data_IF_744585684431
#
_entry.id   IF_744585684431
#
_cell.length_a   1.000
_cell.length_b   1.000
_cell.length_c   1.000
_cell.angle_alpha   90.00
_cell.angle_beta   90.00
_cell.angle_gamma   90.00
#
_symmetry.space_group_name_H-M   'P 1'
#
loop_
_entity.id
_entity.type
_entity.pdbx_description
1 polymer ?
#
# COMPACT_ATOMS: atom_id res chain seq x y z
N UNK A 1 25.70 12.09 -15.02
CA UNK A 1 25.05 12.25 -14.30
C UNK A 1 24.05 10.69 -13.56
N UNK A 2 24.28 10.17 -12.63
CA UNK A 2 23.69 9.04 -12.48
C UNK A 2 22.13 9.70 -12.07
N UNK A 3 20.94 9.01 -12.80
CA UNK A 3 19.32 9.12 -12.11
C UNK A 3 19.18 8.69 -10.63
N UNK A 4 18.76 9.61 -10.37
CA UNK A 4 18.38 9.49 -8.63
C UNK A 4 17.15 8.35 -9.12
N UNK A 5 17.52 7.20 -7.92
CA UNK A 5 16.34 6.01 -7.89
C UNK A 5 15.10 6.71 -7.45
N UNK A 6 15.12 7.70 -6.58
CA UNK A 6 13.64 8.02 -6.05
C UNK A 6 13.67 9.79 -6.64
N UNK A 7 12.78 9.95 -6.59
CA UNK A 7 12.27 11.52 -6.24
C UNK A 7 10.99 11.39 -5.72
N UNK A 8 10.76 12.57 -4.54
CA UNK A 8 9.69 12.42 -4.33
C UNK A 8 9.07 14.04 -4.62
N UNK A 9 8.01 14.65 -4.08
CA UNK A 9 7.13 15.80 -4.32
C UNK A 9 6.34 15.48 -3.44
N UNK A 10 5.99 16.55 -2.49
CA UNK A 10 4.79 16.63 -1.65
C UNK A 10 4.01 18.26 -1.37
N UNK A 11 2.92 17.99 -1.50
CA UNK A 11 1.78 19.06 -1.73
C UNK A 11 0.72 18.41 -0.71
N UNK A 12 0.76 20.01 0.38
CA UNK A 12 -0.16 19.84 1.64
C UNK A 12 -1.51 20.32 0.91
N UNK A 13 -2.91 19.18 1.23
CA UNK A 13 -4.37 20.16 0.49
C UNK A 13 -4.57 20.41 2.03
N UNK A 14 -4.53 21.42 2.74
CA UNK A 14 -5.29 21.94 3.68
C UNK A 14 -6.44 21.79 3.89
N UNK A 15 -7.35 22.11 2.85
CA UNK A 15 -8.77 21.91 2.77
C UNK A 15 -10.01 20.58 3.10
N UNK A 16 -8.73 19.51 2.56
CA UNK A 16 -9.57 18.36 1.84
C UNK A 16 -8.77 17.18 3.71
N UNK A 17 -8.07 18.11 3.83
CA UNK A 17 -6.53 17.27 5.38
C UNK A 17 -5.90 16.05 4.85
N UNK A 18 -5.24 16.20 3.90
CA UNK A 18 -4.18 15.04 3.42
C UNK A 18 -3.06 16.32 2.61
N UNK A 19 -1.81 15.32 2.72
CA UNK A 19 -1.21 15.41 2.21
C UNK A 19 -0.42 14.68 0.74
N UNK A 20 -0.69 14.99 -0.44
CA UNK A 20 -0.29 14.37 -1.80
C UNK A 20 1.13 14.62 -1.73
N UNK A 21 1.40 12.82 -2.26
CA UNK A 21 3.01 12.68 -2.06
C UNK A 21 2.79 11.52 -3.51
N UNK A 22 3.93 12.49 -4.56
CA UNK A 22 4.25 11.93 -5.82
C UNK A 22 5.40 11.22 -5.66
N UNK A 23 5.61 9.89 -5.98
CA UNK A 23 7.01 9.29 -6.14
C UNK A 23 7.23 8.85 -7.19
N UNK A 24 8.43 9.28 -7.48
CA UNK A 24 8.99 8.83 -9.40
C UNK A 24 10.39 7.69 -8.85
N UNK A 25 10.16 6.44 -9.49
CA UNK A 25 11.56 5.66 -9.06
C UNK A 25 11.24 4.69 -9.89
N UNK A 26 11.90 3.63 -10.21
CA UNK A 26 12.15 2.27 -10.92
C UNK A 26 10.98 1.45 -10.49
N UNK A 27 10.66 0.97 -11.45
CA UNK A 27 10.02 -0.41 -10.74
C UNK A 27 10.85 -1.50 -10.56
N UNK A 28 9.95 -2.12 -9.84
CA UNK A 28 10.78 -3.29 -8.88
C UNK A 28 9.76 -4.31 -8.48
N UNK A 29 10.00 -5.40 -8.07
CA UNK A 29 8.66 -6.33 -7.83
C UNK A 29 8.64 -6.27 -6.18
N UNK A 30 7.59 -5.61 -5.77
CA UNK A 30 7.05 -5.33 -4.61
C UNK A 30 7.39 -3.79 -4.37
N UNK A 31 7.35 -3.28 -4.93
CA UNK A 31 7.86 -1.30 -4.98
C UNK A 31 6.79 -1.12 -4.29
N UNK A 32 5.03 -1.31 -4.40
CA UNK A 32 4.18 -0.54 -3.38
C UNK A 32 4.18 -1.33 -2.11
N UNK A 33 4.36 -2.45 -1.80
CA UNK A 33 4.86 -3.28 -0.69
C UNK A 33 5.65 -1.87 0.02
N UNK A 34 6.49 -2.08 -0.55
CA UNK A 34 7.62 -0.99 0.14
C UNK A 34 7.00 0.33 0.68
N UNK A 35 6.79 0.75 -0.02
CA UNK A 35 6.37 2.03 -0.08
C UNK A 35 5.30 2.09 1.10
N UNK A 36 4.22 1.01 1.38
CA UNK A 36 3.58 0.72 2.29
C UNK A 36 4.11 1.07 3.55
N UNK A 37 4.99 -0.11 3.52
CA UNK A 37 6.06 -0.22 4.64
C UNK A 37 6.60 0.78 5.20
N UNK A 38 7.36 1.55 4.73
CA UNK A 38 7.67 2.46 4.90
C UNK A 38 6.93 3.82 5.48
N UNK A 39 5.80 3.64 4.78
CA UNK A 39 4.85 4.77 5.07
C UNK A 39 4.37 4.28 6.55
N UNK A 40 4.17 3.40 6.87
CA UNK A 40 3.32 2.90 7.94
C UNK A 40 4.84 2.92 9.22
N UNK A 41 5.60 2.44 8.81
CA UNK A 41 7.02 2.88 10.03
C UNK A 41 7.41 4.00 10.10
N UNK A 42 6.86 5.36 9.59
CA UNK A 42 6.62 6.83 10.07
C UNK A 42 5.60 6.63 10.49
N UNK A 43 4.67 5.88 10.76
CA UNK A 43 2.75 6.26 11.38
C UNK A 43 2.62 7.01 10.31
N UNK A 44 2.62 6.71 9.00
CA UNK A 44 1.65 7.99 8.13
C UNK A 44 0.89 6.86 7.52
N UNK A 45 -0.60 7.29 7.32
CA UNK A 45 -1.53 6.79 6.81
C UNK A 45 -1.93 6.63 5.21
N UNK A 46 -2.41 5.64 4.54
CA UNK A 46 -2.17 6.15 3.14
C UNK A 46 -3.49 6.07 2.79
N UNK A 47 -4.13 7.01 2.42
CA UNK A 47 -6.02 7.44 1.99
C UNK A 47 -6.00 7.28 0.94
N UNK A 48 -5.64 6.99 -0.21
CA UNK A 48 -5.41 6.85 -1.37
C UNK A 48 -4.23 6.75 -2.23
N UNK A 49 -4.14 5.94 -3.25
CA UNK A 49 -3.19 5.38 -4.07
C UNK A 49 -3.21 5.73 -5.90
N UNK A 50 -2.58 5.97 -6.15
CA UNK A 50 -2.57 5.92 -7.73
C UNK A 50 -1.24 5.22 -8.39
N UNK A 51 -1.25 3.84 -8.82
CA UNK A 51 0.37 3.76 -9.34
C UNK A 51 0.32 3.53 -10.88
N UNK A 52 1.18 4.11 -11.21
CA UNK A 52 1.50 4.35 -13.13
C UNK A 52 2.91 3.48 -12.89
N UNK A 53 2.45 2.47 -13.60
CA UNK A 53 4.13 2.03 -14.36
C UNK A 53 4.11 2.20 -16.16
N UNK A 54 5.33 3.21 -16.05
CA UNK A 54 5.03 3.27 -17.86
C UNK A 54 5.49 2.09 -18.48
N UNK A 55 6.00 1.98 -19.53
CA UNK A 55 6.30 0.77 -20.60
C UNK A 55 7.90 0.36 -20.27
N UNK A 56 8.51 1.56 -20.12
CA UNK A 56 10.11 2.12 -19.91
C UNK A 56 10.35 1.46 -18.76
N UNK A 57 9.28 1.52 -17.35
CA UNK A 57 9.95 0.61 -16.51
C UNK A 57 10.02 2.03 -15.26
N UNK A 58 9.83 3.18 -16.13
CA UNK A 58 9.35 4.16 -14.80
C UNK A 58 8.65 4.25 -13.96
N UNK A 59 8.20 4.66 -12.76
CA UNK A 59 6.90 4.50 -11.99
C UNK A 59 6.81 5.51 -11.72
N UNK A 60 4.94 6.40 -11.33
CA UNK A 60 4.59 7.40 -11.08
C UNK A 60 3.81 6.98 -10.23
N UNK A 61 4.11 7.15 -8.33
CA UNK A 61 2.97 6.68 -7.48
C UNK A 61 2.45 7.96 -7.27
N UNK A 62 0.84 8.14 -7.40
CA UNK A 62 0.46 9.52 -6.07
C UNK A 62 -0.80 8.81 -5.14
N UNK A 63 0.69 9.33 -4.29
CA UNK A 63 -0.36 8.69 -2.48
C UNK A 63 -0.94 10.48 -1.97
N UNK A 64 -2.49 9.63 -1.36
CA UNK A 64 -3.26 10.77 -0.56
C UNK A 64 -2.90 10.53 0.80
N UNK A 65 -2.27 11.00 1.94
CA UNK A 65 -1.73 10.43 2.73
C UNK A 65 -2.32 11.35 4.01
N UNK A 66 -2.15 11.14 5.40
CA UNK A 66 -2.42 11.81 6.30
C UNK A 66 -1.56 10.99 7.77
N UNK A 67 -1.06 11.69 9.37
CA UNK A 67 -0.96 10.99 9.94
C UNK A 67 -1.49 10.26 10.54
N UNK A 68 -0.81 8.80 11.72
CA UNK A 68 -2.40 8.26 11.95
C UNK A 68 -3.51 8.61 12.99
N UNK A 69 -3.19 10.13 13.53
CA UNK A 69 -4.25 10.82 13.97
C UNK A 69 -4.84 11.53 13.02
N UNK A 70 -5.15 11.36 11.56
CA UNK A 70 -6.01 12.22 10.89
C UNK A 70 -5.16 13.39 9.90
N UNK A 71 -4.06 13.59 10.34
CA UNK A 71 -4.10 15.44 10.67
C UNK A 71 -2.25 15.09 9.28
N UNK A 72 -2.79 16.45 8.80
CA UNK A 72 -1.61 16.72 7.48
C UNK A 72 -0.06 16.35 8.29
N UNK A 73 0.87 15.68 7.04
CA UNK A 73 2.21 15.77 7.90
C UNK A 73 2.87 16.68 7.15
N UNK A 74 2.90 17.56 8.59
CA UNK A 74 3.62 18.95 8.08
C UNK A 74 4.87 19.16 8.11
N UNK A 75 5.62 18.50 8.92
CA UNK A 75 7.02 18.25 9.53
C UNK A 75 8.49 17.92 8.40
N UNK A 76 9.20 18.83 7.81
CA UNK A 76 10.19 18.74 6.50
C UNK A 76 10.77 17.51 7.12
N UNK A 77 11.49 17.78 7.97
CA UNK A 77 12.19 16.22 8.51
C UNK A 77 11.71 15.04 8.42
N UNK A 78 9.84 14.48 8.62
CA UNK A 78 9.84 13.18 9.19
C UNK A 78 9.43 12.84 7.47
N UNK A 79 9.76 13.50 6.68
CA UNK A 79 9.76 14.29 4.94
C UNK A 79 10.67 13.18 4.82
N UNK A 80 12.13 14.08 4.93
CA UNK A 80 13.57 13.89 4.21
C UNK A 80 13.89 12.43 5.19
N UNK A 81 13.59 12.12 6.29
CA UNK A 81 13.90 10.95 7.15
C UNK A 81 13.14 9.72 6.59
N UNK A 82 11.74 9.98 5.79
CA UNK A 82 11.09 8.76 4.80
C UNK A 82 11.82 8.70 3.56
N UNK A 83 12.45 9.51 3.00
CA UNK A 83 12.79 9.57 1.82
C UNK A 83 14.23 8.91 1.91
N UNK A 84 14.96 8.90 2.70
CA UNK A 84 16.20 7.98 3.33
C UNK A 84 16.33 7.02 3.29
N UNK A 85 14.86 6.27 4.49
CA UNK A 85 14.44 5.44 4.54
C UNK A 85 13.75 4.85 3.16
N UNK A 86 13.25 5.46 2.29
CA UNK A 86 13.00 4.59 1.13
C UNK A 86 13.91 4.41 0.44
N UNK A 87 14.89 5.01 0.27
CA UNK A 87 16.25 5.55 -0.70
C UNK A 87 17.07 3.76 0.03
N UNK A 88 17.26 3.72 1.58
CA UNK A 88 17.48 2.28 1.96
C UNK A 88 17.10 1.42 1.48
N UNK A 89 15.76 1.41 1.16
CA UNK A 89 14.53 -0.05 1.41
C UNK A 89 15.32 -0.37 -0.21
N UNK A 90 15.40 0.75 -1.14
CA UNK A 90 15.19 0.41 -2.20
C UNK A 90 16.49 -0.26 -2.92
N UNK A 91 17.52 0.34 -2.60
CA UNK A 91 18.59 0.05 -2.37
C UNK A 91 19.11 -1.47 -1.88
N UNK A 92 18.13 -1.69 -1.00
CA UNK A 92 18.42 -3.17 -0.70
C UNK A 92 19.74 -3.48 1.04
N UNK A 93 19.52 -1.82 1.03
CA UNK A 93 20.22 -1.51 2.37
C UNK A 93 19.94 -1.68 3.66
N UNK A 94 18.20 -1.62 3.81
CA UNK A 94 17.26 -1.71 5.43
C UNK A 94 16.26 -2.51 4.56
N UNK A 95 15.63 -3.72 5.09
CA UNK A 95 13.95 -4.18 4.81
C UNK A 95 13.18 -3.66 6.02
N UNK A 96 11.89 -3.34 5.27
CA UNK A 96 10.85 -3.06 5.90
C UNK A 96 10.69 -3.76 7.26
N UNK A 97 10.79 -4.79 7.31
CA UNK A 97 9.96 -5.26 8.65
C UNK A 97 10.73 -4.69 9.53
N UNK A 98 12.67 -4.47 9.52
CA UNK A 98 13.50 -3.60 10.71
C UNK A 98 12.72 -2.05 10.61
N UNK A 99 12.37 -1.59 10.14
CA UNK A 99 12.23 -0.22 10.36
C UNK A 99 10.45 -0.41 11.08
N UNK A 100 9.76 -1.13 10.89
CA UNK A 100 8.60 -1.64 11.54
C UNK A 100 9.04 -2.14 13.29
N UNK A 101 9.80 -2.73 13.11
CA UNK A 101 10.23 -3.45 15.00
C UNK A 101 10.92 -2.02 15.63
N UNK A 102 11.52 -1.18 14.77
CA UNK A 102 11.89 -0.24 15.22
C UNK A 102 10.96 0.91 16.26
N UNK A 103 9.43 1.06 15.50
CA UNK A 103 8.76 1.32 16.13
C UNK A 103 8.29 1.09 17.55
N UNK A 104 8.89 2.18 18.52
CA UNK A 104 8.77 1.59 20.01
C UNK A 104 7.33 1.98 20.59
N UNK A 105 6.79 1.73 19.73
CA UNK A 105 5.04 1.48 20.55
C UNK A 105 4.52 0.73 19.84
N UNK A 106 3.77 -0.33 20.69
CA UNK A 106 2.69 -0.86 20.29
C UNK A 106 1.25 -0.25 20.33
N UNK A 107 1.94 0.89 19.59
CA UNK A 107 0.35 1.45 19.72
C UNK A 107 0.10 0.92 17.75
N UNK A 108 -0.90 0.03 17.96
CA UNK A 108 -1.78 -0.58 17.25
C UNK A 108 -3.03 0.27 17.27
N UNK A 109 -2.33 1.70 17.14
CA UNK A 109 -3.77 2.70 17.21
C UNK A 109 -5.22 2.09 16.39
N UNK A 110 -5.71 1.02 16.88
CA UNK A 110 -6.91 0.66 16.74
C UNK A 110 -8.05 1.75 16.86
N UNK A 111 -8.89 2.32 16.06
CA UNK A 111 -9.21 3.15 16.58
C UNK A 111 -10.67 2.80 17.11
N UNK A 112 -10.80 2.68 18.57
CA UNK A 112 -11.86 1.96 19.49
C UNK A 112 -12.99 2.27 18.16
N UNK A 113 -13.36 1.37 17.31
CA UNK A 113 -14.84 1.25 16.49
C UNK A 113 -16.09 0.96 17.39
N UNK A 114 -16.60 1.90 17.35
CA UNK A 114 -18.10 2.13 17.78
C UNK A 114 -18.92 1.29 17.73
N UNK A 115 -18.93 0.03 16.65
CA UNK A 115 -19.16 -0.57 15.98
C UNK A 115 -19.18 -2.10 16.07
N UNK A 116 -19.91 -2.93 15.80
CA UNK A 116 -19.05 -4.40 16.10
C UNK A 116 -18.17 -4.68 15.23
N UNK A 117 -16.97 -5.45 15.04
CA UNK A 117 -15.87 -5.76 14.18
C UNK A 117 -17.03 -6.79 13.18
N UNK A 118 -16.89 -6.19 11.60
CA UNK A 118 -17.12 -6.80 10.58
C UNK A 118 -16.43 -7.42 10.39
N UNK A 119 -16.50 -9.04 9.51
CA UNK A 119 -15.56 -10.08 9.30
C UNK A 119 -14.31 -9.56 8.10
N UNK A 120 -13.87 -9.82 7.72
CA UNK A 120 -12.99 -9.95 6.95
C UNK A 120 -13.83 -10.18 5.24
N UNK A 121 -13.50 -9.60 4.04
CA UNK A 121 -14.21 -10.16 3.18
C UNK A 121 -12.99 -10.10 1.87
N UNK A 122 -12.87 -10.65 1.09
CA UNK A 122 -12.13 -10.72 -0.17
C UNK A 122 -12.70 -11.23 -1.41
N UNK A 123 -13.14 -10.85 -1.93
CA UNK A 123 -13.86 -10.86 -3.55
C UNK A 123 -12.92 -10.57 -4.67
N UNK A 124 -13.45 -11.44 -5.80
CA UNK A 124 -12.49 -11.60 -7.38
C UNK A 124 -13.78 -11.55 -8.06
N UNK A 125 -13.39 -10.54 -9.04
CA UNK A 125 -14.14 -9.86 -10.20
C UNK A 125 -13.07 -9.94 -11.67
N UNK A 126 -13.23 -10.85 -12.41
CA UNK A 126 -12.59 -11.13 -13.10
C UNK A 126 -13.84 -10.71 -14.67
N UNK A 127 -14.61 -9.60 -14.79
CA UNK A 127 -15.12 -9.41 -15.40
C UNK A 127 -15.37 -7.64 -15.62
N UNK A 128 -14.58 -7.15 -14.76
CA UNK A 128 -14.37 -5.60 -14.54
C UNK A 128 -13.33 -5.08 -15.30
N UNK A 129 -12.52 -6.15 -16.08
CA UNK A 129 -11.36 -5.49 -16.53
C UNK A 129 -10.91 -6.67 -17.74
N UNK A 130 -10.57 -6.51 -18.76
CA UNK A 130 -10.42 -7.20 -19.57
C UNK A 130 -8.75 -7.76 -19.35
N UNK A 131 -7.92 -6.89 -19.22
CA UNK A 131 -6.47 -7.29 -18.74
C UNK A 131 -6.31 -7.38 -17.38
N UNK A 132 -7.00 -7.47 -16.16
CA UNK A 132 -6.76 -7.68 -14.95
C UNK A 132 -7.96 -8.46 -14.00
N UNK A 133 -7.33 -9.37 -13.03
CA UNK A 133 -8.46 -9.68 -12.48
C UNK A 133 -8.32 -8.61 -11.27
N UNK A 134 -9.85 -8.03 -10.63
CA UNK A 134 -9.95 -7.30 -9.76
C UNK A 134 -10.09 -8.10 -7.97
N UNK A 135 -9.08 -7.34 -7.38
CA UNK A 135 -9.79 -7.96 -5.88
C UNK A 135 -10.08 -6.72 -4.84
N UNK A 136 -11.08 -6.98 -4.27
CA UNK A 136 -12.02 -6.10 -3.58
C UNK A 136 -11.55 -6.61 -2.42
N UNK A 137 -10.67 -5.91 -0.98
CA UNK A 137 -10.55 -6.30 0.26
C UNK A 137 -11.05 -5.16 1.32
N UNK A 138 -11.58 -5.68 1.80
CA UNK A 138 -12.87 -5.35 3.05
C UNK A 138 -12.11 -6.04 4.40
N UNK A 139 -11.70 -4.80 5.30
CA UNK A 139 -10.72 -5.48 6.58
C UNK A 139 -10.89 -4.03 7.44
N UNK A 140 -10.68 -4.47 8.62
CA UNK A 140 -11.07 -3.26 9.84
C UNK A 140 -9.09 -3.07 9.42
N UNK A 141 -9.79 -1.65 9.59
CA UNK A 141 -8.51 -0.29 8.87
C UNK A 141 -7.43 -0.67 10.57
N UNK A 142 -6.34 -0.95 10.35
CA UNK A 142 -5.05 -0.78 11.05
C UNK A 142 -3.85 -0.36 10.64
N UNK A 143 -3.21 0.25 11.05
CA UNK A 143 -1.88 0.64 10.99
C UNK A 143 -1.42 -0.18 10.08
N UNK A 144 -0.25 0.05 8.93
CA UNK A 144 0.21 -1.40 8.30
C UNK A 144 -0.75 -1.93 7.56
N UNK A 145 -1.96 -1.92 7.70
CA UNK A 145 -2.91 -2.84 7.06
C UNK A 145 -2.93 -3.08 5.12
N UNK A 146 -2.50 -1.46 4.56
CA UNK A 146 -2.11 -1.81 3.22
C UNK A 146 -1.13 -2.76 2.90
N UNK A 147 0.44 -2.36 4.05
CA UNK A 147 1.52 -3.23 3.81
C UNK A 147 1.63 -4.71 3.72
N UNK A 148 0.47 -5.37 4.41
CA UNK A 148 0.29 -6.66 4.77
C UNK A 148 -0.42 -7.06 3.60
N UNK A 149 -1.29 -6.63 3.27
CA UNK A 149 -1.66 -6.68 2.10
C UNK A 149 -1.51 -6.80 0.87
N UNK A 150 -0.30 -5.84 0.46
CA UNK A 150 0.50 -5.93 -0.44
C UNK A 150 1.67 -6.06 -0.70
N UNK A 151 1.99 -6.82 0.63
CA UNK A 151 3.11 -8.07 0.67
C UNK A 151 2.51 -8.97 0.34
N UNK A 152 1.51 -9.25 0.96
CA UNK A 152 0.61 -10.97 0.80
C UNK A 152 0.70 -11.11 -0.65
N UNK A 153 0.40 -10.10 -1.51
CA UNK A 153 -0.15 -10.52 -2.77
C UNK A 153 0.96 -10.50 -3.98
N UNK A 154 2.10 -9.64 -3.26
CA UNK A 154 3.82 -9.99 -3.73
C UNK A 154 4.29 -11.31 -3.31
N UNK A 155 4.07 -11.55 -2.13
CA UNK A 155 4.38 -13.40 -2.07
C UNK A 155 3.82 -14.57 -2.58
N UNK A 156 2.54 -14.06 -2.46
CA UNK A 156 1.48 -14.90 -4.18
C UNK A 156 1.60 -14.71 -5.58
N UNK A 157 2.99 -13.87 -5.64
CA UNK A 157 3.18 -13.66 -7.26
C UNK A 157 2.06 -13.19 -7.79
N UNK A 158 1.67 -12.04 -7.40
CA UNK A 158 0.55 -10.96 -7.72
C UNK A 158 1.07 -9.70 -8.08
N UNK A 159 1.14 -8.96 -8.98
CA UNK A 159 1.45 -7.45 -9.57
C UNK A 159 0.37 -6.84 -9.61
N UNK A 160 0.74 -5.53 -8.44
CA UNK A 160 -0.48 -4.60 -8.83
C UNK A 160 0.23 -4.29 -9.61
N UNK A 161 -1.18 -3.76 -10.75
CA UNK A 161 -1.44 -2.77 -11.57
C UNK A 161 -1.81 -1.07 -11.20
N UNK A 162 -2.95 -1.24 -10.25
CA UNK A 162 -3.88 -0.26 -10.07
C UNK A 162 -4.41 -0.28 -8.53
N UNK A 163 -4.05 0.44 -7.95
CA UNK A 163 -4.95 0.14 -6.42
C UNK A 163 -5.56 1.72 -6.16
N UNK A 164 -6.91 1.36 -5.67
CA UNK A 164 -7.94 2.00 -5.01
C UNK A 164 -8.29 1.94 -3.98
N UNK A 165 -7.40 2.73 -3.32
CA UNK A 165 -7.51 2.89 -1.38
C UNK A 165 -8.56 3.45 -1.01
N UNK A 166 -9.75 2.84 0.11
CA UNK A 166 -10.44 4.35 0.47
C UNK A 166 -10.89 3.31 2.16
N UNK A 167 -10.86 4.11 2.76
CA UNK A 167 -11.40 3.99 4.16
C UNK A 167 -12.11 4.62 4.44
N UNK A 168 -13.26 3.45 5.02
CA UNK A 168 -14.80 4.10 5.25
C UNK A 168 -14.98 4.08 6.27
N UNK A 169 -14.99 4.96 7.65
CA UNK A 169 -15.29 5.22 9.15
C UNK A 169 -14.48 3.87 9.63
N UNK A 170 -14.73 3.13 9.92
CA UNK A 170 -13.40 1.71 10.79
C UNK A 170 -13.31 0.27 9.72
N UNK A 171 -13.58 0.47 8.17
CA UNK A 171 -13.20 -0.48 7.45
C UNK A 171 -12.42 -0.01 5.97
N UNK A 172 -11.31 -0.68 5.93
CA UNK A 172 -10.59 0.14 4.95
C UNK A 172 -11.73 -1.21 3.35
N UNK A 173 -11.73 -0.36 2.57
CA UNK A 173 -12.41 -1.13 1.50
C UNK A 173 -11.61 -0.83 -0.24
N UNK A 174 -10.66 -1.82 -0.17
CA UNK A 174 -9.12 -1.82 -1.39
C UNK A 174 -9.31 -2.26 -2.50
N UNK A 175 -9.39 -2.06 -3.00
CA UNK A 175 -9.74 -2.36 -4.34
C UNK A 175 -8.01 -2.61 -5.53
N UNK A 176 -7.48 -3.46 -5.60
CA UNK A 176 -6.65 -4.00 -6.31
C UNK A 176 -6.95 -4.71 -7.81
N UNK A 177 -6.39 -3.70 -8.86
CA UNK A 177 -5.72 -4.84 -10.13
C UNK A 177 -4.68 -5.09 -10.36
N UNK A 178 -4.93 -6.65 -10.55
CA UNK A 178 -3.56 -7.76 -10.24
C UNK A 178 -3.45 -8.83 -11.67
N UNK A 179 -2.17 -8.82 -11.67
CA UNK A 179 -2.01 -10.16 -12.58
C UNK A 179 -1.08 -11.24 -12.09
N UNK A 180 -0.58 -11.94 -12.62
CA UNK A 180 0.45 -12.76 -12.54
C UNK A 180 1.98 -12.48 -13.55
N UNK A 181 2.27 -13.09 -12.81
CA UNK A 181 4.21 -12.70 -13.50
C UNK A 181 4.33 -13.24 -14.66
N UNK A 182 3.34 -13.40 -15.53
CA UNK A 182 2.83 -13.18 -16.87
C UNK A 182 2.16 -12.51 -17.43
N UNK A 183 1.70 -11.48 -16.81
CA UNK A 183 0.46 -10.47 -17.20
C UNK A 183 -0.33 -11.06 -17.70
N UNK A 184 -0.98 -12.18 -16.99
CA UNK A 184 -2.54 -12.76 -17.16
C UNK A 184 -3.35 -12.36 -15.70
N UNK A 185 -4.10 -12.39 -15.95
CA UNK A 185 -5.38 -12.55 -15.47
C UNK A 185 -5.43 -13.81 -14.11
N UNK A 186 -5.82 -14.17 -13.28
CA UNK A 186 -6.29 -14.92 -12.26
C UNK A 186 -7.83 -15.95 -12.66
N UNK A 187 -7.42 -16.75 -13.83
CA UNK A 187 -8.71 -17.42 -13.91
C UNK A 187 -8.90 -18.64 -13.12
N UNK A 188 -8.23 -19.39 -12.59
CA UNK A 188 -7.86 -20.70 -11.99
C UNK A 188 -8.91 -20.54 -10.20
N UNK A 189 -9.82 -21.45 -10.60
CA UNK A 189 -10.62 -21.26 -9.29
C UNK A 189 -10.00 -21.89 -7.98
N UNK A 190 -8.96 -22.45 -7.90
CA UNK A 190 -8.23 -23.36 -7.00
C UNK A 190 -7.08 -22.18 -6.65
N UNK A 191 -6.51 -21.23 -7.48
CA UNK A 191 -5.48 -20.27 -7.33
C UNK A 191 -6.04 -18.91 -6.42
N UNK A 192 -7.25 -18.71 -6.92
CA UNK A 192 -8.29 -17.91 -6.64
C UNK A 192 -8.74 -18.25 -4.98
N UNK A 193 -9.01 -19.07 -4.55
CA UNK A 193 -9.16 -19.93 -3.44
C UNK A 193 -8.12 -19.61 -2.25
N UNK A 194 -6.78 -20.22 -3.01
CA UNK A 194 -5.67 -20.18 -2.15
C UNK A 194 -5.25 -18.97 -1.59
N UNK A 195 -4.99 -18.01 -2.60
CA UNK A 195 -5.10 -16.46 -2.36
C UNK A 195 -6.25 -15.69 -1.24
N UNK A 196 -7.41 -16.37 -1.86
CA UNK A 196 -8.38 -15.74 -0.92
C UNK A 196 -7.89 -16.27 0.65
N UNK A 197 -8.01 -17.53 0.88
CA UNK A 197 -7.70 -17.98 1.97
C UNK A 197 -6.63 -17.34 2.79
N UNK A 198 -5.23 -17.05 2.04
CA UNK A 198 -3.66 -16.65 2.32
C UNK A 198 -3.82 -15.37 3.09
N UNK A 199 -4.75 -14.44 2.21
CA UNK A 199 -5.52 -13.12 2.27
C UNK A 199 -6.16 -12.81 3.62
N UNK A 200 -7.17 -13.57 3.83
CA UNK A 200 -7.41 -13.57 5.17
C UNK A 200 -7.10 -14.30 6.63
N UNK A 201 -6.11 -15.13 6.12
CA UNK A 201 -5.16 -15.74 7.57
C UNK A 201 -3.78 -14.47 7.86
N UNK A 202 -3.80 -13.68 7.12
CA UNK A 202 -3.10 -12.95 7.17
C UNK A 202 -3.94 -11.61 7.79
N UNK A 203 -4.89 -11.11 7.62
CA UNK A 203 -5.50 -10.27 8.22
C UNK A 203 -6.45 -10.28 8.96
N UNK A 204 -6.49 -11.29 9.79
CA UNK A 204 -6.55 -11.87 10.87
C UNK A 204 -5.88 -11.43 12.08
#
# INVERSE_FOLDING_TARGET
RGRKALAMQIEHMEEAKFTEVTIATIDSPGLFSQIAGVMAAHSINILGAQIYTRKDGDVLDVLQVNSVHGEIVSKPEKWRKLEDDLTEVFEGRVIVEDLIGKLQTPSFYTPKSRHAPRPNRIEFDNEVSDNYTVIDIFATDKVGLLYQITRTLKELGLYIAVSKIATKVDQAADVFYVHDIFGQKIVDPVRIDTIRQTLLERLE
#
